data_IF_181715192127
#
_entry.id   IF_181715192127
#
_cell.length_a   1.000
_cell.length_b   1.000
_cell.length_c   1.000
_cell.angle_alpha   90.00
_cell.angle_beta   90.00
_cell.angle_gamma   90.00
#
_symmetry.space_group_name_H-M   'P 1'
#
loop_
_entity.id
_entity.type
_entity.pdbx_description
1 polymer ?
#
# COMPACT_ATOMS: atom_id res chain seq x y z
N UNK A 1 -20.97 -11.65 12.88
CA UNK A 1 -19.74 -11.70 11.72
C UNK A 1 -19.77 -11.47 10.22
N UNK A 2 -20.77 -12.58 9.99
CA UNK A 2 -21.27 -12.13 8.22
C UNK A 2 -21.46 -10.83 8.09
N UNK A 3 -22.34 -10.18 8.76
CA UNK A 3 -22.82 -8.68 8.87
C UNK A 3 -21.53 -7.50 8.42
N UNK A 4 -20.16 -8.15 9.61
CA UNK A 4 -18.81 -7.41 9.36
C UNK A 4 -18.31 -7.37 8.29
N UNK A 5 -18.63 -8.75 7.32
CA UNK A 5 -18.01 -8.40 6.10
C UNK A 5 -18.91 -8.63 4.98
N UNK A 6 -19.96 -8.18 4.98
CA UNK A 6 -21.24 -7.68 4.23
C UNK A 6 -22.01 -8.72 3.45
N UNK A 7 -22.24 -9.73 4.53
CA UNK A 7 -22.59 -10.76 4.22
C UNK A 7 -24.13 -11.32 5.02
N UNK A 8 -24.72 -10.38 6.22
CA UNK A 8 -25.41 -10.24 6.99
C UNK A 8 -27.07 -11.35 6.24
N UNK A 9 -27.08 -10.59 5.54
CA UNK A 9 -28.51 -10.88 4.42
C UNK A 9 -28.68 -12.56 3.54
N UNK A 10 -27.38 -12.84 3.48
CA UNK A 10 -26.91 -14.07 2.65
C UNK A 10 -26.85 -15.32 3.47
N UNK A 11 -26.79 -15.46 5.23
CA UNK A 11 -26.40 -16.45 6.19
C UNK A 11 -27.65 -17.63 5.70
N UNK A 12 -28.41 -17.40 5.34
CA UNK A 12 -30.06 -18.74 5.13
C UNK A 12 -29.34 -19.25 3.18
N UNK A 13 -27.64 -18.81 2.95
CA UNK A 13 -27.78 -19.71 1.81
C UNK A 13 -26.39 -20.12 1.76
N UNK A 14 -26.45 -21.55 0.81
CA UNK A 14 -25.78 -22.34 1.15
C UNK A 14 -24.19 -21.73 0.48
N UNK A 15 -23.49 -21.81 1.18
CA UNK A 15 -21.53 -21.45 0.67
C UNK A 15 -21.57 -21.65 -0.73
N UNK A 16 -22.10 -23.24 -0.92
CA UNK A 16 -21.70 -23.30 -2.34
C UNK A 16 -22.17 -22.90 -3.19
N UNK A 17 -23.47 -21.85 -3.29
CA UNK A 17 -23.68 -20.98 -3.75
C UNK A 17 -23.12 -19.67 -3.84
N UNK A 18 -22.40 -19.42 -3.21
CA UNK A 18 -21.58 -18.12 -2.91
C UNK A 18 -20.71 -18.02 -4.28
N UNK A 19 -20.84 -16.67 -4.50
CA UNK A 19 -19.77 -15.98 -5.54
C UNK A 19 -18.13 -16.13 -4.98
N UNK A 20 -17.18 -16.54 -5.90
CA UNK A 20 -15.69 -16.08 -5.12
C UNK A 20 -16.00 -15.17 -4.21
N UNK A 21 -16.34 -13.83 -4.36
CA UNK A 21 -15.93 -12.64 -3.26
C UNK A 21 -16.53 -13.06 -2.94
N UNK A 22 -18.02 -13.45 -2.15
CA UNK A 22 -18.39 -13.89 -1.02
C UNK A 22 -17.59 -15.08 -0.31
N UNK A 23 -17.52 -16.25 -1.29
CA UNK A 23 -16.53 -17.18 -0.48
C UNK A 23 -15.24 -16.85 0.43
N UNK A 24 -14.53 -15.73 -0.17
CA UNK A 24 -13.26 -15.47 0.40
C UNK A 24 -13.88 -14.23 1.53
N UNK A 25 -15.23 -13.39 1.33
CA UNK A 25 -15.36 -12.88 3.02
C UNK A 25 -15.90 -13.46 3.78
N UNK A 26 -16.30 -15.12 3.13
CA UNK A 26 -17.16 -15.72 4.83
C UNK A 26 -15.85 -16.12 5.06
N UNK A 27 -14.93 -16.79 4.24
CA UNK A 27 -13.52 -17.48 4.93
C UNK A 27 -12.56 -16.16 5.76
N UNK A 28 -12.85 -15.08 5.26
CA UNK A 28 -12.33 -14.13 6.39
C UNK A 28 -12.91 -14.07 7.38
N UNK A 29 -14.63 -13.78 7.31
CA UNK A 29 -15.40 -13.94 8.66
C UNK A 29 -15.02 -15.14 9.36
N UNK A 30 -14.59 -16.22 9.25
CA UNK A 30 -14.20 -17.62 9.70
C UNK A 30 -13.28 -17.62 10.42
N UNK A 31 -11.94 -16.79 9.38
CA UNK A 31 -11.04 -16.70 10.80
C UNK A 31 -10.94 -16.15 11.71
N UNK A 32 -12.10 -15.23 12.07
CA UNK A 32 -12.53 -14.54 13.26
C UNK A 32 -13.00 -15.11 14.50
N UNK A 33 -13.26 -16.32 14.24
CA UNK A 33 -14.48 -17.20 15.04
C UNK A 33 -13.99 -17.59 16.51
N UNK A 34 -12.36 -17.34 16.43
CA UNK A 34 -11.93 -17.69 17.91
C UNK A 34 -11.47 -17.05 18.10
N UNK A 35 -11.64 -15.36 18.03
CA UNK A 35 -11.08 -14.96 18.76
C UNK A 35 -9.26 -14.57 18.63
N UNK A 36 -8.69 -14.92 17.32
CA UNK A 36 -7.17 -15.37 17.66
C UNK A 36 -6.58 -14.16 18.13
N UNK A 37 -4.85 -14.18 18.78
CA UNK A 37 -4.48 -13.50 19.58
C UNK A 37 -3.38 -13.31 18.21
N UNK A 38 -3.09 -14.23 17.60
CA UNK A 38 -2.12 -14.37 16.15
C UNK A 38 -3.48 -14.75 15.12
N UNK A 39 -3.41 -13.75 13.98
CA UNK A 39 -3.79 -13.93 13.22
C UNK A 39 -3.24 -13.93 11.76
N UNK A 40 -3.40 -15.07 10.80
CA UNK A 40 -2.60 -15.05 9.60
C UNK A 40 -3.62 -14.60 8.00
N UNK A 41 -3.47 -13.70 7.68
CA UNK A 41 -3.84 -13.54 6.06
C UNK A 41 -3.16 -13.71 5.39
N UNK A 42 -3.45 -14.52 4.58
CA UNK A 42 -3.03 -14.37 2.55
C UNK A 42 -4.19 -14.05 1.78
N UNK A 43 -3.06 -12.99 1.20
CA UNK A 43 -4.01 -12.00 -0.25
C UNK A 43 -5.46 -11.65 0.37
N UNK A 44 -5.63 -10.91 1.78
CA UNK A 44 -7.35 -10.71 2.38
C UNK A 44 -7.64 -9.84 1.21
N UNK A 45 -7.56 -8.81 0.53
CA UNK A 45 -7.89 -8.02 -0.54
C UNK A 45 -8.11 -8.10 -1.90
N UNK A 46 -7.45 -9.20 -2.37
CA UNK A 46 -7.10 -9.56 -3.52
C UNK A 46 -8.34 -10.34 -4.34
N UNK A 47 -8.84 -9.59 -5.77
CA UNK A 47 -9.98 -9.86 -6.33
C UNK A 47 -11.22 -9.37 -5.41
N UNK A 48 -11.79 -8.46 -4.54
CA UNK A 48 -12.46 -7.51 -3.64
C UNK A 48 -12.64 -6.37 -4.73
N UNK A 49 -13.86 -5.81 -4.75
CA UNK A 49 -14.22 -4.53 -5.59
C UNK A 49 -13.44 -3.49 -4.11
N UNK A 50 -13.39 -2.32 -4.68
CA UNK A 50 -12.65 -1.13 -3.06
C UNK A 50 -13.18 -0.73 -2.45
N UNK A 51 -14.48 -0.73 -2.22
CA UNK A 51 -15.42 -0.53 -1.37
C UNK A 51 -15.61 -1.89 -0.30
N UNK A 52 -15.69 -3.05 -0.63
CA UNK A 52 -15.52 -3.99 0.21
C UNK A 52 -13.78 -3.90 0.86
N UNK A 53 -12.63 -4.43 -0.17
CA UNK A 53 -11.59 -4.28 0.32
C UNK A 53 -11.46 -3.12 0.86
N UNK A 54 -11.84 -1.81 1.19
CA UNK A 54 -11.76 -0.92 2.48
C UNK A 54 -12.30 -1.40 3.69
N UNK A 55 -13.39 -1.99 3.63
CA UNK A 55 -13.79 -2.40 5.05
C UNK A 55 -12.87 -3.32 5.65
N UNK A 56 -12.47 -4.57 4.37
CA UNK A 56 -11.60 -5.69 5.17
C UNK A 56 -9.88 -4.92 6.00
N UNK A 57 -9.34 -3.79 5.24
CA UNK A 57 -9.28 -3.19 5.67
C UNK A 57 -8.92 -2.66 7.36
N UNK A 58 -10.52 -1.93 6.66
CA UNK A 58 -10.89 -1.35 8.55
C UNK A 58 -10.98 -2.76 9.73
N UNK A 59 -11.40 -3.46 9.58
CA UNK A 59 -11.24 -4.89 10.18
C UNK A 59 -10.11 -5.11 11.05
N UNK A 60 -9.30 -5.17 9.73
CA UNK A 60 -7.64 -5.62 10.02
C UNK A 60 -6.89 -4.85 11.09
N UNK A 61 -7.28 -3.52 10.91
CA UNK A 61 -6.60 -2.13 11.59
C UNK A 61 -7.22 -2.23 12.95
N UNK A 62 -8.67 -2.62 13.15
CA UNK A 62 -9.34 -2.05 14.15
C UNK A 62 -9.17 -4.05 15.45
N UNK A 63 -8.63 -5.04 14.38
CA UNK A 63 -8.38 -6.04 15.50
C UNK A 63 -6.84 -5.98 15.76
N UNK A 64 -5.66 -5.34 15.24
CA UNK A 64 -4.53 -4.85 15.25
C UNK A 64 -4.10 -4.29 16.58
N UNK A 65 -5.35 -2.86 16.71
CA UNK A 65 -5.45 -1.76 17.77
C UNK A 65 -5.64 -2.50 19.07
N UNK A 66 -6.62 -3.72 18.65
CA UNK A 66 -7.10 -4.27 19.85
C UNK A 66 -5.91 -5.47 20.39
N UNK A 67 -4.88 -5.39 19.54
CA UNK A 67 -3.33 -5.95 19.87
C UNK A 67 -3.53 -7.41 19.63
N UNK A 68 -4.53 -7.65 18.56
CA UNK A 68 -3.84 -9.18 17.74
C UNK A 68 -2.63 -8.79 16.77
N UNK A 69 -1.88 -9.83 17.29
CA UNK A 69 -0.58 -9.74 16.04
C UNK A 69 -0.89 -10.56 14.86
N UNK A 70 -0.85 -9.96 13.48
CA UNK A 70 -1.51 -10.01 12.42
C UNK A 70 -0.33 -10.16 11.50
N UNK A 71 0.04 -11.33 10.71
CA UNK A 71 0.46 -12.15 9.70
C UNK A 71 0.14 -11.75 8.82
N UNK A 72 0.67 -10.55 6.98
CA UNK A 72 -0.28 -10.60 6.55
C UNK A 72 0.88 -11.01 5.20
N UNK A 73 0.17 -11.66 3.99
CA UNK A 73 1.04 -11.75 3.01
C UNK A 73 0.09 -11.17 1.82
N UNK A 74 1.08 -10.19 1.07
CA UNK A 74 0.70 -9.46 0.00
C UNK A 74 1.74 -8.87 -1.15
N UNK A 75 1.16 -9.90 -2.29
CA UNK A 75 2.31 -8.38 -3.26
C UNK A 75 1.62 -7.05 -3.28
N UNK A 76 0.69 -6.84 -3.02
CA UNK A 76 -0.05 -5.25 -3.49
C UNK A 76 1.25 -4.56 -2.21
N UNK A 77 1.89 -3.22 -2.55
CA UNK A 77 2.94 -2.75 -1.55
C UNK A 77 1.92 -1.65 -1.39
N UNK A 78 1.22 -1.26 -1.83
CA UNK A 78 0.04 -0.17 -0.77
C UNK A 78 -0.50 -0.79 -0.11
N UNK A 79 -0.79 -2.14 0.30
CA UNK A 79 -1.65 -2.60 1.45
C UNK A 79 -0.50 -3.02 2.31
N UNK A 80 0.66 -3.56 2.11
CA UNK A 80 1.57 -3.81 3.25
C UNK A 80 2.02 -2.47 3.57
N UNK A 81 1.98 -1.33 2.61
CA UNK A 81 2.20 0.50 3.51
C UNK A 81 1.43 0.86 4.08
N UNK A 82 -0.06 0.52 3.85
CA UNK A 82 -1.22 0.79 4.38
C UNK A 82 -1.87 0.24 5.91
N UNK A 83 -0.84 -1.37 6.14
CA UNK A 83 -1.49 -2.10 7.27
C UNK A 83 -0.32 -2.38 7.93
N UNK A 84 0.72 -2.58 7.64
CA UNK A 84 2.21 -3.46 8.69
C UNK A 84 2.95 -2.61 8.92
N UNK A 85 2.91 -2.57 9.88
CA UNK A 85 4.11 -2.06 10.82
C UNK A 85 5.33 -2.24 10.47
N UNK A 86 5.82 -3.23 10.20
CA UNK A 86 6.95 -3.97 9.60
C UNK A 86 6.45 -4.72 8.27
N UNK A 87 7.15 -4.75 7.12
CA UNK A 87 7.42 -5.58 6.08
C UNK A 87 9.17 -6.33 5.61
N UNK A 88 8.53 -7.42 5.19
CA UNK A 88 9.59 -8.39 4.82
C UNK A 88 9.46 -9.07 3.34
N UNK A 89 10.35 -8.34 2.43
CA UNK A 89 10.89 -8.80 1.27
C UNK A 89 11.31 -9.94 0.98
N UNK A 90 10.59 -10.65 0.39
CA UNK A 90 10.92 -12.30 0.35
C UNK A 90 11.11 -12.60 -1.18
N UNK A 91 12.48 -13.29 -1.75
CA UNK A 91 13.01 -12.92 -3.06
C UNK A 91 13.60 -14.51 -2.90
N UNK A 92 13.08 -15.88 -4.07
CA UNK A 92 13.65 -17.15 -3.98
C UNK A 92 13.41 -18.10 -2.69
N UNK A 93 12.50 -17.39 -1.93
CA UNK A 93 12.72 -17.82 -0.34
C UNK A 93 13.05 -17.52 0.68
N UNK A 94 14.04 -16.47 0.15
CA UNK A 94 15.06 -15.89 0.91
C UNK A 94 14.33 -14.65 1.82
N UNK A 95 14.21 -13.95 2.96
CA UNK A 95 13.75 -12.75 3.43
C UNK A 95 15.44 -12.08 2.78
N UNK A 96 15.12 -10.92 2.25
CA UNK A 96 16.17 -10.09 1.47
C UNK A 96 16.23 -8.63 2.13
N UNK A 97 14.91 -8.28 3.32
CA UNK A 97 14.53 -6.86 4.08
C UNK A 97 13.80 -7.20 4.69
N UNK A 98 13.80 -6.64 6.01
CA UNK A 98 12.82 -6.41 7.14
C UNK A 98 13.22 -4.88 7.72
N UNK A 99 11.78 -4.28 7.68
CA UNK A 99 12.23 -3.03 8.39
C UNK A 99 10.70 -2.11 8.19
N UNK A 100 10.29 -1.15 9.53
CA UNK A 100 9.31 -0.36 8.99
C UNK A 100 8.80 -0.23 7.40
N UNK A 101 8.13 -0.03 7.10
CA UNK A 101 7.97 0.85 5.67
C UNK A 101 8.20 2.75 6.02
N UNK A 102 8.03 3.32 6.94
CA UNK A 102 8.22 4.02 7.39
C UNK A 102 10.42 4.68 7.01
N UNK A 103 10.61 3.34 7.60
CA UNK A 103 12.42 3.35 8.01
C UNK A 103 12.83 2.83 6.56
N UNK A 104 12.29 1.84 5.31
CA UNK A 104 12.62 1.22 4.35
C UNK A 104 12.39 2.88 3.36
N UNK A 105 11.53 3.62 3.63
CA UNK A 105 11.36 4.92 2.73
C UNK A 105 12.18 5.92 2.63
N UNK A 106 12.53 6.08 4.10
CA UNK A 106 13.98 6.70 4.84
C UNK A 106 15.39 6.53 4.32
N UNK A 107 15.19 5.03 3.90
CA UNK A 107 16.42 4.54 3.71
C UNK A 107 17.00 4.50 2.26
N UNK A 108 16.41 3.99 1.75
CA UNK A 108 16.25 3.32 0.02
C UNK A 108 15.56 4.43 -0.55
N UNK A 109 14.37 5.30 -0.55
CA UNK A 109 14.07 6.13 -1.00
C UNK A 109 14.40 7.46 -1.56
N UNK A 110 14.47 7.96 -2.57
CA UNK A 110 14.77 8.75 -3.27
C UNK A 110 13.30 9.93 -2.75
N UNK A 111 14.04 11.02 -2.54
CA UNK A 111 12.95 12.92 -2.33
C UNK A 111 12.85 13.65 -3.41
N UNK A 112 12.08 13.38 -4.12
CA UNK A 112 11.64 14.54 -5.08
C UNK A 112 10.62 14.96 -5.05
N UNK A 113 10.45 16.56 -5.88
CA UNK A 113 9.57 17.44 -6.00
C UNK A 113 9.10 17.39 -7.52
N UNK A 114 7.42 16.99 -7.66
CA UNK A 114 6.95 17.24 -8.99
C UNK A 114 6.55 18.80 -8.77
N UNK A 115 6.55 19.08 -10.03
CA UNK A 115 6.35 20.74 -10.36
C UNK A 115 5.85 20.66 -11.44
N UNK A 116 4.73 21.26 -11.68
CA UNK A 116 3.59 21.82 -12.89
C UNK A 116 4.03 23.03 -13.09
N UNK A 117 4.56 23.95 -14.13
CA UNK A 117 4.59 25.92 -14.17
C UNK A 117 4.54 25.50 -15.41
N UNK A 118 4.05 26.84 -15.83
CA UNK A 118 3.74 27.81 -16.60
C UNK A 118 4.70 28.08 -17.48
N UNK A 119 5.30 27.69 -18.62
CA UNK A 119 5.95 28.54 -19.45
C UNK A 119 5.44 28.60 -20.95
N UNK A 120 5.56 30.39 -20.83
CA UNK A 120 4.09 30.80 -22.00
C UNK A 120 3.24 30.30 -21.91
N UNK A 121 2.39 29.79 -22.69
CA UNK A 121 1.21 29.58 -22.84
C UNK A 121 1.30 27.55 -22.67
N UNK A 122 2.21 26.63 -22.33
CA UNK A 122 2.00 25.81 -22.28
C UNK A 122 2.33 25.28 -20.68
N UNK A 123 1.76 24.08 -20.15
CA UNK A 123 1.88 23.74 -18.38
C UNK A 123 3.14 22.17 -18.92
N UNK A 124 4.44 22.72 -18.17
CA UNK A 124 5.32 21.49 -18.35
C UNK A 124 5.34 20.83 -16.87
N UNK A 125 5.79 19.82 -16.73
CA UNK A 125 5.80 19.31 -15.59
C UNK A 125 7.24 18.14 -15.32
N UNK A 126 8.17 18.88 -14.14
CA UNK A 126 9.17 18.11 -13.99
C UNK A 126 9.40 17.69 -12.79
N UNK A 127 10.39 16.42 -12.32
CA UNK A 127 10.27 16.02 -11.12
C UNK A 127 11.83 16.16 -10.83
N UNK A 128 11.88 17.02 -10.03
CA UNK A 128 13.67 17.03 -9.34
C UNK A 128 14.07 16.18 -8.05
N UNK A 129 15.30 16.01 -7.65
CA UNK A 129 15.71 15.34 -6.88
C UNK A 129 15.84 16.44 -5.95
N UNK A 130 15.68 16.43 -4.58
CA UNK A 130 16.30 16.82 -3.38
C UNK A 130 17.92 16.85 -3.47
N UNK A 131 18.41 15.70 -3.53
CA UNK A 131 20.01 15.60 -3.31
C UNK A 131 20.88 15.56 -4.42
N UNK A 132 20.33 15.85 -5.52
CA UNK A 132 21.40 16.48 -6.83
C UNK A 132 21.19 17.36 -6.74
N UNK A 133 22.50 18.07 -7.45
CA UNK A 133 22.35 19.52 -6.99
C UNK A 133 22.35 20.53 -8.26
N UNK A 134 22.08 19.78 -9.07
CA UNK A 134 21.63 20.34 -10.95
C UNK A 134 20.02 20.45 -10.83
N UNK A 135 19.55 19.65 -10.18
CA UNK A 135 18.08 19.87 -10.25
C UNK A 135 17.83 20.54 -9.01
N UNK A 136 18.47 20.88 -7.65
CA UNK A 136 18.18 21.66 -7.10
C UNK A 136 17.94 23.19 -7.53
N UNK A 137 18.95 23.33 -8.50
CA UNK A 137 19.70 24.28 -8.56
C UNK A 137 18.38 24.91 -9.80
N UNK A 138 17.96 24.22 -10.93
CA UNK A 138 16.86 23.76 -11.75
C UNK A 138 15.28 24.05 -11.10
N UNK A 139 15.40 23.61 -10.24
CA UNK A 139 14.15 23.76 -9.25
C UNK A 139 13.57 25.41 -8.58
N UNK A 140 15.21 26.15 -8.35
CA UNK A 140 15.13 27.34 -7.91
C UNK A 140 14.70 28.37 -9.02
N UNK A 141 15.69 28.04 -10.19
CA UNK A 141 15.19 28.33 -11.68
C UNK A 141 13.73 28.88 -11.84
N UNK A 142 12.97 27.91 -12.12
CA UNK A 142 11.45 27.34 -11.99
C UNK A 142 11.12 28.41 -10.91
N UNK A 143 11.40 28.09 -9.81
CA UNK A 143 10.42 29.02 -8.36
C UNK A 143 10.94 30.35 -8.94
N UNK A 144 11.64 30.99 -9.42
CA UNK A 144 12.55 32.43 -9.40
C UNK A 144 11.43 32.98 -10.70
N UNK A 145 11.17 32.27 -11.61
CA UNK A 145 11.10 32.84 -13.33
C UNK A 145 9.81 32.51 -13.89
N UNK A 146 9.50 30.76 -13.09
CA UNK A 146 7.81 30.46 -14.17
C UNK A 146 6.76 30.52 -13.04
N UNK A 147 5.20 30.99 -13.37
CA UNK A 147 4.11 30.82 -12.39
C UNK A 147 3.94 29.30 -11.87
N UNK A 148 4.09 28.69 -10.56
CA UNK A 148 3.88 27.39 -10.47
C UNK A 148 2.44 27.34 -10.35
N UNK A 149 1.78 25.87 -10.94
CA UNK A 149 0.29 25.59 -10.99
C UNK A 149 0.60 24.48 -9.93
N UNK A 150 1.16 23.69 -9.77
CA UNK A 150 1.16 22.90 -8.53
C UNK A 150 2.50 22.56 -8.10
N UNK A 151 2.88 21.64 -6.84
CA UNK A 151 4.38 21.83 -6.01
C UNK A 151 3.61 20.36 -5.93
N UNK A 152 4.51 19.24 -5.29
CA UNK A 152 4.39 18.01 -4.73
C UNK A 152 5.42 17.14 -4.54
N UNK A 153 5.48 17.07 -3.18
CA UNK A 153 6.92 16.16 -2.88
C UNK A 153 6.15 14.90 -2.94
N UNK A 154 7.11 13.89 -3.61
CA UNK A 154 7.00 12.23 -3.66
C UNK A 154 8.01 11.53 -2.82
N UNK A 155 7.54 10.70 -2.34
CA UNK A 155 7.67 10.11 -1.36
C UNK A 155 8.12 8.75 -2.71
N UNK A 156 9.39 7.80 -1.72
CA UNK A 156 9.57 6.66 -2.88
C UNK A 156 8.28 5.39 -2.22
N UNK A 157 7.82 5.01 -2.78
CA UNK A 157 6.75 3.52 -2.80
C UNK A 157 7.64 2.47 -2.63
N UNK A 158 6.88 1.74 -1.47
CA UNK A 158 7.37 0.26 -1.03
C UNK A 158 7.76 -0.15 -2.52
N UNK A 159 6.74 -0.93 -3.50
CA UNK A 159 7.39 -1.03 -4.93
C UNK A 159 8.62 -0.70 -5.39
N UNK A 160 8.95 1.06 -5.62
CA UNK A 160 10.40 1.53 -6.04
C UNK A 160 11.27 0.85 -5.34
N UNK A 161 11.65 0.62 -3.97
CA UNK A 161 11.78 0.57 -3.33
C UNK A 161 12.65 -1.37 -3.31
N UNK A 162 11.63 -1.78 -3.07
CA UNK A 162 11.34 -3.88 -3.66
C UNK A 162 11.99 -3.85 -4.40
N UNK A 163 11.55 -3.12 -5.82
CA UNK A 163 12.71 -3.18 -7.39
C UNK A 163 14.03 -2.68 -7.28
N UNK A 164 14.38 -1.69 -6.25
CA UNK A 164 16.06 -1.09 -6.30
C UNK A 164 16.75 -2.11 -5.24
N UNK A 165 16.47 -3.15 -4.28
CA UNK A 165 16.40 -3.68 -3.38
C UNK A 165 17.04 -5.10 -4.20
N UNK A 166 15.69 -5.59 -4.96
CA UNK A 166 15.85 -6.78 -5.46
C UNK A 166 16.28 -6.94 -6.49
N UNK A 167 16.03 -6.31 -7.45
CA UNK A 167 16.49 -5.93 -9.01
C UNK A 167 15.42 -6.68 -9.80
N UNK A 168 13.66 -7.28 -9.28
CA UNK A 168 13.05 -7.77 -9.71
C UNK A 168 11.76 -6.91 -9.76
N UNK A 169 10.62 -6.61 -11.31
CA UNK A 169 9.73 -6.31 -10.59
C UNK A 169 9.01 -7.06 -10.31
N UNK A 170 7.39 -6.61 -9.47
CA UNK A 170 6.53 -7.76 -8.90
C UNK A 170 5.83 -8.00 -10.43
N UNK A 171 5.50 -9.55 -10.12
CA UNK A 171 4.72 -10.24 -11.21
C UNK A 171 3.15 -10.04 -10.69
#
# INVERSE_FOLDING_TARGET
>A
LLELVGLGDKGDIKAGEYSKGMKHRLTFARSMINNPTLWFLDEPTTGLDPAIASEIKAIIKEHNKRGVTIFLTTHNMYIADELCDRVGFIVDGEIKLIDSPKNLKLQYGEKFVEVEYMDGKEIKKESLSFVAKDDIERLKEILDHYEIQTMHTKEATLEEIFIKVTGRELV
#
